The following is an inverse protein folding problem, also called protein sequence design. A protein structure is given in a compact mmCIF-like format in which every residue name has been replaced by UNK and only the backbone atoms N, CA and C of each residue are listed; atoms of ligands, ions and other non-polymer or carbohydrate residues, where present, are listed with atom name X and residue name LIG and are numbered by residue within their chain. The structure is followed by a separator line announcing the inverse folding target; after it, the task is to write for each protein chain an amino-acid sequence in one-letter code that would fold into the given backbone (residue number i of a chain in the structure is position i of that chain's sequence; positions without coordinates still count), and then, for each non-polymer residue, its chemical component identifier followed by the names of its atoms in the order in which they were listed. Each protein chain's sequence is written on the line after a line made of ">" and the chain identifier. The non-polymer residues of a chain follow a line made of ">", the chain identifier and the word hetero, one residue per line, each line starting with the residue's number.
data_IF_637588053880
#
_entry.id   IF_637588053880
#
_cell.length_a   1.000
_cell.length_b   1.000
_cell.length_c   1.000
_cell.angle_alpha   90.00
_cell.angle_beta   90.00
_cell.angle_gamma   90.00
#
_symmetry.space_group_name_H-M   'P 1'
#
loop_
_entity.id
_entity.type
_entity.pdbx_description
1 polymer ?
#
# COMPACT_ATOMS: atom_id res chain seq x y z
N UNK A 1 -11.16 -20.44 19.21
CA UNK A 1 -9.92 -20.50 17.74
C UNK A 1 -10.95 -19.32 17.14
N UNK A 2 -10.37 -18.21 16.36
CA UNK A 2 -10.14 -17.86 15.13
C UNK A 2 -11.72 -17.69 14.53
N UNK A 3 -12.24 -16.71 13.83
CA UNK A 3 -11.92 -15.51 13.15
C UNK A 3 -12.12 -14.39 12.91
N UNK A 4 -11.24 -13.63 12.74
CA UNK A 4 -11.32 -12.00 12.43
C UNK A 4 -12.02 -12.12 11.09
N UNK A 5 -13.66 -11.12 10.99
CA UNK A 5 -14.00 -10.79 10.30
C UNK A 5 -12.94 -9.86 9.37
N UNK A 6 -12.63 -9.78 8.16
CA UNK A 6 -12.04 -9.27 7.33
C UNK A 6 -13.67 -8.26 6.72
N UNK A 7 -13.89 -7.22 6.81
CA UNK A 7 -14.93 -6.36 5.84
C UNK A 7 -14.24 -5.66 4.74
N UNK A 8 -15.13 -6.45 3.67
CA UNK A 8 -15.18 -5.99 2.02
C UNK A 8 -16.19 -5.22 2.12
N UNK A 9 -15.31 -3.95 1.62
CA UNK A 9 -16.52 -2.94 1.50
C UNK A 9 -16.29 -2.50 -0.19
N UNK A 10 -16.80 -3.53 -0.81
CA UNK A 10 -17.27 -3.56 -2.39
C UNK A 10 -18.28 -2.53 -2.93
N UNK A 11 -17.57 -1.29 -3.51
CA UNK A 11 -18.12 -0.17 -3.77
C UNK A 11 -18.09 -0.54 -5.64
N UNK A 12 -18.88 -1.66 -5.76
CA UNK A 12 -19.35 -1.21 -7.53
C UNK A 12 -19.33 -0.20 -8.41
N UNK A 13 -18.24 0.52 -9.38
CA UNK A 13 -18.25 1.67 -10.10
C UNK A 13 -17.81 0.71 -11.24
N UNK A 14 -18.93 -0.09 -12.13
CA UNK A 14 -18.64 0.34 -13.20
C UNK A 14 -18.54 1.20 -14.52
N UNK A 15 -17.45 1.56 -14.81
CA UNK A 15 -16.64 2.29 -15.87
C UNK A 15 -15.47 1.51 -16.74
N UNK A 16 -15.70 1.44 -17.60
CA UNK A 16 -14.78 1.21 -18.49
C UNK A 16 -13.30 1.82 -18.87
N UNK A 17 -12.51 1.24 -17.84
CA UNK A 17 -10.93 1.39 -18.55
C UNK A 17 -10.19 0.00 -17.70
N UNK A 18 -9.21 0.08 -18.46
CA UNK A 18 -7.92 -1.26 -18.24
C UNK A 18 -7.95 -1.59 -16.75
N UNK A 19 -8.62 -3.04 -16.66
CA UNK A 19 -8.49 -3.48 -15.30
C UNK A 19 -7.13 -3.75 -14.81
N UNK A 20 -6.25 -2.66 -14.46
CA UNK A 20 -5.17 -3.01 -13.77
C UNK A 20 -5.32 -4.16 -12.85
N UNK A 21 -4.66 -5.60 -13.66
CA UNK A 21 -4.71 -6.51 -12.16
C UNK A 21 -3.72 -6.22 -11.60
N UNK A 22 -3.95 -5.85 -10.63
CA UNK A 22 -3.21 -6.00 -9.48
C UNK A 22 -3.37 -7.07 -8.85
N UNK A 23 -2.00 -7.42 -8.29
CA UNK A 23 -2.23 -9.12 -7.12
C UNK A 23 -1.69 -8.71 -6.26
N UNK A 24 -2.00 -9.16 -5.27
CA UNK A 24 -1.23 -9.04 -3.59
C UNK A 24 -0.11 -9.87 -3.27
N UNK A 25 0.72 -9.16 -3.23
CA UNK A 25 1.90 -10.44 -2.53
C UNK A 25 2.06 -10.87 -1.79
N UNK A 26 1.62 -12.54 -1.31
CA UNK A 26 2.01 -12.72 0.13
C UNK A 26 3.24 -12.64 0.85
N UNK A 27 2.80 -12.56 1.85
CA UNK A 27 4.64 -11.44 3.11
C UNK A 27 5.95 -12.51 2.60
N UNK A 28 5.37 -14.06 2.62
CA UNK A 28 6.52 -14.77 2.42
C UNK A 28 7.11 -14.19 0.77
N UNK A 29 6.38 -14.24 -0.02
CA UNK A 29 7.27 -13.50 -1.14
C UNK A 29 7.44 -12.00 -1.15
N UNK A 30 6.94 -11.41 -0.17
CA UNK A 30 8.15 -10.16 -0.39
C UNK A 30 8.90 -10.28 1.00
N UNK A 31 9.32 -10.86 1.52
CA UNK A 31 10.71 -10.96 1.92
C UNK A 31 11.50 -11.47 1.18
N UNK A 32 10.99 -12.44 -0.13
CA UNK A 32 12.35 -12.88 -1.00
C UNK A 32 12.63 -11.59 -1.87
N UNK A 33 11.34 -10.74 -2.29
CA UNK A 33 11.83 -9.78 -3.02
C UNK A 33 12.66 -8.12 -2.39
N UNK A 34 12.53 -8.09 -0.72
CA UNK A 34 13.62 -7.44 -0.18
C UNK A 34 14.86 -7.62 0.08
N UNK A 35 15.28 -9.45 -0.10
CA UNK A 35 16.30 -10.50 -0.22
C UNK A 35 17.04 -10.15 -1.34
N UNK A 36 16.04 -10.06 -2.48
CA UNK A 36 16.80 -9.96 -3.84
C UNK A 36 17.14 -8.63 -4.05
N UNK A 37 16.90 -7.70 -3.62
CA UNK A 37 17.03 -6.11 -3.82
C UNK A 37 16.07 -5.63 -4.73
N UNK A 38 14.93 -6.28 -5.17
CA UNK A 38 14.25 -5.89 -6.07
C UNK A 38 13.10 -5.11 -5.49
N UNK A 39 13.15 -4.81 -4.27
CA UNK A 39 11.66 -3.90 -3.43
C UNK A 39 13.16 -2.95 -2.63
N UNK A 40 12.66 -2.01 -1.89
CA UNK A 40 13.30 -1.12 -0.59
C UNK A 40 13.16 -1.84 0.38
N UNK A 41 13.07 -2.04 1.85
CA UNK A 41 12.90 -2.44 2.82
C UNK A 41 11.61 -2.03 3.22
N UNK A 42 10.67 -2.75 3.85
CA UNK A 42 9.33 -2.78 4.35
C UNK A 42 9.46 -1.05 5.39
N UNK A 43 10.62 -1.38 5.68
CA UNK A 43 10.66 -0.09 6.98
C UNK A 43 11.12 1.31 6.73
N UNK A 44 12.27 1.29 5.48
CA UNK A 44 12.30 2.59 4.95
C UNK A 44 11.06 3.15 4.23
N UNK A 45 10.39 2.07 3.33
CA UNK A 45 8.88 2.28 2.34
C UNK A 45 7.82 3.31 3.82
N UNK A 46 7.87 2.16 4.96
CA UNK A 46 6.71 3.32 5.63
C UNK A 46 7.17 4.02 6.39
N UNK A 47 8.96 4.77 6.85
CA UNK A 47 9.41 5.97 7.04
C UNK A 47 8.88 6.63 5.74
N UNK A 48 8.84 6.64 4.34
CA UNK A 48 8.75 7.70 3.67
C UNK A 48 7.26 7.75 3.17
N UNK A 49 6.51 6.93 3.51
CA UNK A 49 5.26 7.21 3.78
C UNK A 49 4.26 8.04 4.82
N UNK A 50 4.83 7.61 6.14
CA UNK A 50 4.66 8.43 6.88
C UNK A 50 5.29 9.98 7.14
N UNK A 51 6.96 10.61 6.55
CA UNK A 51 6.87 11.50 5.90
C UNK A 51 6.09 12.69 5.14
N UNK A 52 4.92 11.94 4.44
CA UNK A 52 4.03 12.77 3.55
C UNK A 52 3.00 13.00 4.62
N UNK A 53 2.83 12.82 6.07
CA UNK A 53 1.59 13.10 7.03
C UNK A 53 2.14 12.86 8.55
N UNK A 54 3.37 14.00 8.73
CA UNK A 54 4.02 14.02 10.05
C UNK A 54 3.00 14.00 11.16
N UNK A 55 3.07 12.79 11.98
CA UNK A 55 2.44 12.30 13.20
C UNK A 55 0.75 11.45 13.10
N UNK A 56 1.21 11.07 11.66
CA UNK A 56 0.09 10.02 11.46
C UNK A 56 0.52 8.60 12.01
N UNK A 57 -0.17 7.80 11.94
CA UNK A 57 0.22 6.33 11.86
C UNK A 57 -0.59 5.16 10.70
N UNK A 58 0.45 4.22 10.80
CA UNK A 58 -0.03 3.41 9.63
C UNK A 58 -1.34 2.41 10.09
N UNK A 59 -1.97 2.40 9.22
CA UNK A 59 -3.17 1.40 9.29
C UNK A 59 -2.94 0.00 9.12
N UNK A 60 -2.65 0.24 7.71
CA UNK A 60 -2.49 -0.86 6.81
C UNK A 60 -1.33 -1.07 5.88
N UNK A 61 -0.70 -1.62 5.36
CA UNK A 61 0.17 -1.56 3.98
C UNK A 61 0.14 -2.80 3.14
N UNK A 62 0.24 -2.87 2.08
CA UNK A 62 -0.05 -4.17 1.02
C UNK A 62 0.92 -3.85 -0.02
N UNK A 63 1.87 -5.10 -0.81
CA UNK A 63 2.57 -5.07 -1.90
C UNK A 63 2.20 -5.14 -3.12
N UNK A 64 1.70 -4.87 -3.97
CA UNK A 64 0.92 -4.92 -5.05
C UNK A 64 2.19 -5.34 -6.50
N UNK A 65 2.05 -6.69 -7.20
CA UNK A 65 2.16 -6.69 -8.40
C UNK A 65 0.85 -5.75 -9.46
N UNK A 66 1.46 -4.73 -10.17
CA UNK A 66 0.77 -4.10 -11.12
C UNK A 66 1.47 -3.89 -12.55
N UNK A 67 0.76 -5.17 -13.39
CA UNK A 67 1.95 -5.17 -14.76
C UNK A 67 3.37 -5.40 -14.24
N UNK A 68 4.01 -6.60 -13.39
CA UNK A 68 5.55 -6.12 -13.20
C UNK A 68 6.08 -5.10 -12.49
N UNK A 69 5.33 -4.01 -12.06
CA UNK A 69 6.06 -2.64 -11.18
C UNK A 69 5.11 -3.23 -10.01
N UNK A 70 5.88 -3.14 -8.93
CA UNK A 70 5.30 -3.39 -7.37
C UNK A 70 5.34 -2.12 -6.95
N UNK A 71 4.47 -2.07 -6.19
CA UNK A 71 3.27 -1.18 -5.40
C UNK A 71 3.10 -1.41 -4.15
N UNK A 72 3.81 -0.18 -3.50
CA UNK A 72 3.70 -0.29 -1.84
C UNK A 72 2.23 0.50 -1.68
N UNK A 73 1.04 0.31 -1.10
CA UNK A 73 0.26 0.87 -0.32
C UNK A 73 -0.07 0.95 1.10
N UNK A 74 -0.04 1.98 1.28
CA UNK A 74 0.06 2.82 2.82
C UNK A 74 -0.82 3.24 3.45
N UNK A 75 -2.14 2.50 4.00
CA UNK A 75 -2.72 3.58 5.05
C UNK A 75 -2.31 4.01 5.78
N UNK A 76 -2.67 5.61 5.67
CA UNK A 76 -2.47 6.03 7.36
C UNK A 76 -3.56 7.11 8.06
N UNK A 77 -3.77 7.02 9.25
CA UNK A 77 -4.35 7.87 9.74
C UNK A 77 -3.63 9.31 10.36
N UNK A 78 -3.77 10.34 10.56
CA UNK A 78 -3.30 11.45 11.26
C UNK A 78 -3.96 11.73 12.12
N UNK A 79 -3.31 12.79 13.01
CA UNK A 79 -3.92 13.04 14.44
C UNK A 79 -5.46 14.09 14.63
N UNK A 80 -5.75 14.48 13.46
CA UNK A 80 -7.27 14.64 13.22
C UNK A 80 -8.20 13.40 12.79
N UNK A 81 -8.11 12.12 12.47
CA UNK A 81 -8.66 11.12 12.33
C UNK A 81 -9.19 10.91 11.01
N UNK A 82 -7.96 11.99 10.05
CA UNK A 82 -8.39 11.61 8.89
C UNK A 82 -7.43 10.83 8.21
N UNK A 83 -8.15 9.60 7.35
CA UNK A 83 -7.44 9.07 6.62
C UNK A 83 -6.32 9.04 5.17
N UNK A 84 -5.39 8.73 4.92
CA UNK A 84 -4.97 8.72 3.88
C UNK A 84 -4.35 7.61 2.81
N UNK A 85 -4.97 7.69 1.88
CA UNK A 85 -3.82 6.47 0.83
C UNK A 85 -2.48 6.93 0.41
N UNK A 86 -1.16 6.38 0.52
CA UNK A 86 0.03 6.46 0.07
C UNK A 86 0.67 5.32 -0.82
N UNK A 87 0.82 5.67 -1.88
CA UNK A 87 1.00 4.76 -3.12
C UNK A 87 2.71 4.87 -3.45
N UNK A 88 3.13 3.76 -3.13
CA UNK A 88 4.97 4.05 -3.11
C UNK A 88 5.40 2.89 -4.55
N UNK A 89 5.94 3.75 -5.49
CA UNK A 89 7.12 2.67 -5.98
C UNK A 89 7.83 1.51 -5.17
N UNK A 90 7.89 0.73 -5.22
CA UNK A 90 8.31 -0.25 -4.13
C UNK A 90 10.04 -0.18 -4.41
N UNK A 91 10.27 -0.24 -5.38
CA UNK A 91 11.75 -0.40 -5.91
C UNK A 91 12.09 1.18 -5.64
N UNK A 92 12.03 2.10 -5.80
CA UNK A 92 12.75 3.55 -5.46
C UNK A 92 12.04 4.48 -4.32
N UNK A 93 11.09 3.97 -4.16
CA UNK A 93 10.86 4.50 -3.11
C UNK A 93 9.85 6.32 -3.23
N UNK A 94 9.54 6.14 -4.71
CA UNK A 94 8.88 7.56 -5.48
C UNK A 94 7.27 7.32 -5.29
N UNK A 95 7.09 8.81 -4.73
CA UNK A 95 5.75 8.68 -4.28
C UNK A 95 4.49 8.80 -5.92
N UNK A 96 3.67 7.96 -5.63
CA UNK A 96 2.87 7.55 -6.74
C UNK A 96 1.37 8.18 -6.39
N UNK A 97 0.80 7.77 -5.44
CA UNK A 97 -0.36 8.69 -4.98
C UNK A 97 -0.16 9.25 -3.58
N UNK A 98 -0.32 10.26 -3.01
CA UNK A 98 -1.07 11.32 -1.70
C UNK A 98 -2.00 11.85 -1.97
N UNK A 99 -3.12 10.88 -1.29
CA UNK A 99 -4.41 11.39 -1.26
C UNK A 99 -5.57 10.92 -0.19
N UNK A 100 -6.36 12.11 -0.03
CA UNK A 100 -7.57 11.62 1.44
C UNK A 100 -7.92 10.44 0.79
N UNK A 101 -8.38 9.62 1.84
CA UNK A 101 -9.57 8.76 1.68
C UNK A 101 -10.99 9.44 2.34
N UNK A 102 -11.90 9.63 1.43
CA UNK A 102 -13.27 10.32 1.76
C UNK A 102 -14.55 9.28 1.49
#
# INVERSE_FOLDING_TARGET
>A
MKTLTALFATAALALSANVALAKDIPTNEVVKLVQAKTIMSLDDLNAKALAKHPGATIKDSELEDVYGRYVYKVELRDAQNVEWDVDLDAKTGEVLKDAQDT
#
